data_IF_490224411876
#
_entry.id   IF_490224411876
#
_cell.length_a   1.000
_cell.length_b   1.000
_cell.length_c   1.000
_cell.angle_alpha   90.00
_cell.angle_beta   90.00
_cell.angle_gamma   90.00
#
_symmetry.space_group_name_H-M   'P 1'
#
loop_
_entity.id
_entity.type
_entity.pdbx_description
1 polymer ?
#
# COMPACT_ATOMS: atom_id res chain seq x y z
N UNK A 1 -6.34 -1.84 -13.05
CA UNK A 1 -6.16 -0.99 -11.87
C UNK A 1 -5.31 -1.87 -11.06
N UNK A 2 -4.11 -1.26 -10.54
CA UNK A 2 -3.18 -1.83 -9.68
C UNK A 2 -3.56 -0.99 -8.49
N UNK A 3 -3.41 -1.94 -7.64
CA UNK A 3 -4.19 -1.46 -6.05
C UNK A 3 -2.63 -0.96 -5.34
N UNK A 4 -2.80 -0.06 -4.61
CA UNK A 4 -2.03 0.79 -3.66
C UNK A 4 -1.03 -0.07 -3.53
N UNK A 5 -1.34 -1.58 -2.71
CA UNK A 5 0.07 -2.65 -2.14
C UNK A 5 0.86 -2.63 -3.77
N UNK A 6 0.05 -2.77 -5.04
CA UNK A 6 0.70 -3.34 -5.83
C UNK A 6 1.77 -2.28 -6.01
N UNK A 7 1.21 -0.96 -5.77
CA UNK A 7 1.85 -0.21 -6.09
C UNK A 7 3.13 0.24 -5.26
N UNK A 8 3.21 -0.03 -3.93
CA UNK A 8 4.08 0.01 -3.02
C UNK A 8 4.73 -0.80 -3.00
N UNK A 9 4.52 -2.25 -3.26
CA UNK A 9 5.24 -3.32 -3.61
C UNK A 9 6.43 -3.19 -4.54
N UNK A 10 5.88 -2.74 -6.15
CA UNK A 10 6.24 -1.94 -7.23
C UNK A 10 7.86 -1.05 -6.51
N UNK A 11 7.50 -0.47 -5.84
CA UNK A 11 8.28 1.02 -5.02
C UNK A 11 9.56 0.29 -4.41
N UNK A 12 9.16 -1.01 -3.41
CA UNK A 12 10.19 -1.90 -2.71
C UNK A 12 10.85 -2.72 -3.49
N UNK A 13 10.83 -3.28 -4.42
CA UNK A 13 11.59 -3.86 -5.62
C UNK A 13 12.83 -2.73 -6.32
N UNK A 14 11.99 -2.00 -6.49
CA UNK A 14 12.66 -0.64 -7.28
C UNK A 14 13.97 -0.21 -6.46
N UNK A 15 13.49 0.23 -5.17
CA UNK A 15 14.64 0.69 -4.06
C UNK A 15 15.96 -0.35 -3.61
N UNK A 16 14.68 -1.70 -3.08
CA UNK A 16 15.93 -2.67 -3.19
C UNK A 16 16.82 -2.48 -4.64
N UNK A 17 16.56 -2.72 -5.70
CA UNK A 17 17.34 -2.76 -7.03
C UNK A 17 18.56 -1.67 -6.60
N UNK A 18 18.24 -0.68 -6.63
CA UNK A 18 19.10 0.56 -6.70
C UNK A 18 20.12 0.83 -5.36
N UNK A 19 19.92 0.13 -4.14
CA UNK A 19 20.35 0.12 -2.91
C UNK A 19 21.54 -1.29 -2.96
N UNK A 20 21.59 -2.04 -4.05
CA UNK A 20 22.33 -3.35 -4.53
C UNK A 20 21.65 -4.14 -3.08
N UNK A 21 20.30 -4.20 -2.56
CA UNK A 21 19.94 -4.95 -1.80
C UNK A 21 20.83 -4.59 0.16
N UNK A 22 21.02 -3.46 0.01
CA UNK A 22 21.13 -3.04 1.20
C UNK A 22 19.67 -2.23 2.34
N UNK A 23 19.72 -1.28 2.78
CA UNK A 23 18.75 -0.41 3.75
C UNK A 23 18.08 -0.15 2.97
N UNK A 24 16.85 -0.26 2.99
CA UNK A 24 15.22 0.56 3.11
C UNK A 24 15.00 0.63 4.06
N UNK A 25 14.11 1.91 4.10
CA UNK A 25 13.56 2.86 5.26
C UNK A 25 11.99 3.13 4.51
N UNK A 26 11.35 2.52 5.48
CA UNK A 26 9.79 2.88 5.04
C UNK A 26 9.06 3.83 6.44
N UNK A 27 8.56 4.60 6.32
CA UNK A 27 8.02 6.04 6.38
C UNK A 27 6.75 6.15 6.56
N UNK A 28 6.19 6.46 7.17
CA UNK A 28 4.64 7.24 6.88
C UNK A 28 4.54 8.64 8.07
N UNK A 29 4.12 10.13 6.98
CA UNK A 29 3.86 11.26 8.20
C UNK A 29 2.36 11.42 7.24
N UNK A 30 1.87 12.44 8.24
CA UNK A 30 0.30 12.95 7.80
C UNK A 30 0.56 14.25 6.49
N UNK A 31 0.04 13.65 5.56
CA UNK A 31 0.28 14.27 4.24
C UNK A 31 -1.32 15.65 4.42
N UNK A 32 -0.97 15.90 3.34
CA UNK A 32 -2.02 17.60 3.06
C UNK A 32 -3.58 16.91 3.29
N UNK A 33 -4.40 17.69 3.46
CA UNK A 33 -6.30 17.33 4.21
C UNK A 33 -5.98 16.11 4.83
N UNK A 34 -5.01 15.87 5.89
CA UNK A 34 -5.38 14.78 6.63
C UNK A 34 -5.12 13.48 5.87
N UNK A 35 -4.39 13.17 4.64
CA UNK A 35 -4.41 12.03 4.30
C UNK A 35 -3.07 11.29 4.82
N UNK A 36 -2.77 10.14 4.17
CA UNK A 36 -1.34 9.51 4.82
C UNK A 36 -0.38 9.27 3.75
N UNK A 37 0.64 9.85 3.98
CA UNK A 37 1.92 9.77 3.04
C UNK A 37 2.99 8.69 3.21
N UNK A 38 3.17 8.14 2.31
CA UNK A 38 4.20 7.17 2.92
C UNK A 38 5.28 7.44 1.97
N UNK A 39 6.37 7.25 2.58
CA UNK A 39 7.95 7.50 1.73
C UNK A 39 8.79 6.42 2.38
N UNK A 40 9.13 6.00 0.70
CA UNK A 40 9.96 5.12 0.97
C UNK A 40 11.21 5.22 0.08
N UNK A 41 12.63 5.38 1.59
CA UNK A 41 13.88 5.81 1.08
C UNK A 41 14.66 4.47 0.60
N UNK A 42 15.30 4.68 -0.20
CA UNK A 42 16.19 3.79 -0.53
C UNK A 42 17.51 4.70 -0.95
N UNK A 43 18.09 4.10 -2.21
CA UNK A 43 19.11 5.37 -3.17
C UNK A 43 17.98 6.29 -3.76
N UNK A 44 16.94 6.09 -4.09
CA UNK A 44 15.94 7.11 -4.58
C UNK A 44 14.76 7.50 -3.15
N UNK A 45 14.32 8.24 -3.44
CA UNK A 45 13.28 8.42 -2.81
C UNK A 45 11.73 8.57 -3.51
N UNK A 46 11.00 7.67 -3.24
CA UNK A 46 9.82 7.50 -3.76
C UNK A 46 8.82 8.03 -2.29
N UNK A 47 7.52 8.93 -2.89
CA UNK A 47 6.35 8.90 -2.15
C UNK A 47 5.05 8.74 -2.81
N UNK A 48 4.44 7.88 -2.03
CA UNK A 48 2.90 8.26 -2.33
C UNK A 48 2.10 8.75 -1.07
N UNK A 49 0.45 8.77 -1.92
CA UNK A 49 -0.14 9.38 -0.78
C UNK A 49 -1.14 8.29 -0.94
N UNK A 50 -2.07 8.24 0.11
CA UNK A 50 -2.80 6.91 0.51
C UNK A 50 -4.22 7.77 0.65
N UNK A 51 -5.07 7.76 -0.24
CA UNK A 51 -6.55 8.22 -0.56
C UNK A 51 -7.44 7.81 0.38
N UNK A 52 -8.99 8.31 0.16
CA UNK A 52 -9.59 7.67 1.39
C UNK A 52 -10.04 6.73 0.47
N UNK A 53 -9.99 6.32 -0.65
CA UNK A 53 -10.54 5.50 -2.04
C UNK A 53 -9.94 4.14 -2.01
N UNK A 54 -8.26 4.96 -1.80
CA UNK A 54 -7.25 3.68 -1.61
C UNK A 54 -7.92 2.75 -0.45
N UNK A 55 -7.94 3.38 0.99
CA UNK A 55 -8.49 2.80 2.13
C UNK A 55 -9.90 1.94 1.86
N UNK A 56 -10.90 2.48 1.23
CA UNK A 56 -12.02 1.78 0.92
C UNK A 56 -12.19 0.89 0.10
N UNK A 57 -11.24 0.99 -0.91
CA UNK A 57 -11.07 -0.14 -1.48
C UNK A 57 -10.05 -1.41 -0.93
N UNK A 58 -9.23 -1.14 -0.18
CA UNK A 58 -8.67 -1.80 0.46
C UNK A 58 -9.46 -2.49 1.67
N UNK A 59 -10.27 -1.99 2.43
CA UNK A 59 -11.28 -2.97 3.60
C UNK A 59 -12.56 -3.47 2.81
N UNK A 60 -12.45 -3.24 1.61
CA UNK A 60 -13.19 -4.16 0.91
C UNK A 60 -12.99 -5.32 0.33
N UNK A 61 -11.39 -5.34 -0.16
CA UNK A 61 -10.59 -6.12 -0.60
C UNK A 61 -10.86 -7.35 0.19
N UNK A 62 -10.03 -6.79 1.55
CA UNK A 62 -10.08 -7.84 3.18
C UNK A 62 -11.15 -8.26 3.32
N UNK A 63 -12.17 -7.46 3.44
CA UNK A 63 -13.66 -8.00 3.89
C UNK A 63 -13.87 -9.52 2.90
N UNK A 64 -13.51 -8.88 1.54
CA UNK A 64 -13.63 -10.12 0.54
C UNK A 64 -12.72 -11.44 0.82
N UNK A 65 -11.55 -11.24 0.98
CA UNK A 65 -10.42 -12.31 1.71
C UNK A 65 -10.81 -13.10 2.80
N UNK A 66 -11.41 -12.34 4.19
CA UNK A 66 -11.93 -12.73 5.16
C UNK A 66 -12.85 -13.71 4.91
N UNK A 67 -14.26 -13.49 4.42
CA UNK A 67 -14.59 -14.34 3.63
C UNK A 67 -14.88 -15.20 2.94
N UNK A 68 -14.05 -15.55 1.65
CA UNK A 68 -12.90 -16.19 1.58
C UNK A 68 -12.57 -17.52 2.52
N UNK A 69 -11.49 -16.79 3.17
CA UNK A 69 -11.12 -17.58 4.12
C UNK A 69 -12.01 -18.06 5.13
N UNK A 70 -12.72 -18.15 5.58
CA UNK A 70 -14.18 -18.08 6.64
C UNK A 70 -15.34 -19.37 5.97
N UNK A 71 -15.04 -19.08 4.94
CA UNK A 71 -16.16 -20.22 4.09
C UNK A 71 -17.57 -19.33 4.23
N UNK A 72 -17.75 -17.79 4.44
CA UNK A 72 -18.84 -17.20 4.09
C UNK A 72 -19.15 -16.03 3.17
N UNK A 73 -19.70 -16.19 2.30
CA UNK A 73 -20.27 -15.68 0.95
C UNK A 73 -20.40 -14.00 1.76
N UNK A 74 -20.05 -13.24 1.27
CA UNK A 74 -20.03 -11.43 1.62
C UNK A 74 -21.25 -11.42 1.47
N UNK A 75 -22.22 -10.78 2.59
CA UNK A 75 -24.01 -10.15 2.42
C UNK A 75 -24.07 -8.94 1.02
N UNK A 76 -24.91 -9.94 -0.34
CA UNK A 76 -25.43 -9.35 -0.73
C UNK A 76 -25.82 -8.07 -0.70
N UNK A 77 -25.85 -6.88 -0.54
CA UNK A 77 -26.27 -5.69 -0.60
C UNK A 77 -27.19 -5.39 -1.89
#
# INVERSE_FOLDING_TARGET
MTTLFSHIHYLLLQSWNETGYGQIIIDSQRGRRGKIQVIIRGSTHYSCTITDEDVQQMMQEFEKLRCCLNGNTPPVK
#
